data_IF_733628363971
#
_entry.id   IF_733628363971
#
_cell.length_a   1.000
_cell.length_b   1.000
_cell.length_c   1.000
_cell.angle_alpha   90.00
_cell.angle_beta   90.00
_cell.angle_gamma   90.00
#
_symmetry.space_group_name_H-M   'P 1'
#
loop_
_entity.id
_entity.type
_entity.pdbx_description
1 polymer ?
#
# COMPACT_ATOMS: atom_id res chain seq x y z
N UNK A 1 -29.51 57.05 19.28
CA UNK A 1 -29.11 55.87 20.63
C UNK A 1 -28.22 55.68 20.93
N UNK A 2 -27.32 55.19 21.39
CA UNK A 2 -26.95 55.48 22.62
C UNK A 2 -25.64 55.31 23.19
N UNK A 3 -24.82 55.93 23.63
CA UNK A 3 -23.49 55.88 24.14
C UNK A 3 -23.04 54.70 25.15
N UNK A 4 -21.97 54.55 25.06
CA UNK A 4 -20.60 54.10 25.71
C UNK A 4 -20.70 53.20 26.82
N UNK A 5 -20.48 52.12 27.04
CA UNK A 5 -20.26 51.79 28.66
C UNK A 5 -19.27 51.10 29.41
N UNK A 6 -18.13 51.73 29.65
CA UNK A 6 -16.61 51.12 30.32
C UNK A 6 -17.24 50.56 31.71
N UNK A 7 -16.93 49.68 31.63
CA UNK A 7 -16.49 48.54 33.08
C UNK A 7 -14.97 47.79 33.05
N UNK A 8 -14.32 48.58 33.38
CA UNK A 8 -13.14 48.46 34.58
C UNK A 8 -13.21 46.97 35.24
N UNK A 9 -11.26 47.04 34.70
CA UNK A 9 -10.80 45.18 34.99
C UNK A 9 -10.69 45.83 36.86
N UNK A 10 -10.87 44.91 37.41
CA UNK A 10 -10.51 44.81 38.99
C UNK A 10 -9.95 43.20 39.33
N UNK A 11 -8.83 43.37 39.23
CA UNK A 11 -7.55 42.34 39.86
C UNK A 11 -8.09 41.65 41.33
N UNK A 12 -8.41 40.64 41.81
CA UNK A 12 -8.30 39.75 42.93
C UNK A 12 -7.16 38.84 42.89
N UNK A 13 -5.68 39.41 43.80
CA UNK A 13 -4.88 37.76 43.62
C UNK A 13 -5.81 36.99 45.01
N UNK A 14 -5.96 35.64 44.55
CA UNK A 14 -6.01 34.93 46.29
C UNK A 14 -4.64 34.18 46.26
N UNK A 15 -3.80 33.99 47.54
CA UNK A 15 -2.75 33.32 47.99
C UNK A 15 -3.33 32.30 48.81
N UNK A 16 -2.46 31.09 48.21
CA UNK A 16 -1.99 30.16 48.43
C UNK A 16 -1.81 29.34 49.46
N UNK A 17 -2.40 28.71 50.75
CA UNK A 17 -1.24 28.36 51.52
C UNK A 17 -1.34 26.68 51.72
N UNK A 18 -0.38 26.26 51.54
CA UNK A 18 -0.50 25.01 51.61
C UNK A 18 -0.85 24.29 52.53
N UNK A 19 -0.98 22.42 52.26
CA UNK A 19 -1.51 21.76 53.54
C UNK A 19 -0.48 20.67 52.64
N UNK A 20 0.93 20.25 53.40
CA UNK A 20 1.65 18.76 52.87
C UNK A 20 1.11 18.00 53.34
N UNK A 21 0.55 16.62 52.97
CA UNK A 21 0.52 15.93 52.61
C UNK A 21 1.42 14.51 52.39
N UNK A 22 2.52 13.71 53.34
CA UNK A 22 3.43 13.24 53.48
C UNK A 22 2.87 11.27 52.88
N UNK A 23 3.02 11.05 51.98
CA UNK A 23 2.52 9.66 51.95
C UNK A 23 3.99 9.09 50.92
N UNK A 24 4.65 8.03 51.27
CA UNK A 24 5.58 7.04 51.17
C UNK A 24 5.79 7.12 49.66
N UNK A 25 7.03 7.23 49.71
CA UNK A 25 7.19 6.83 47.98
C UNK A 25 7.71 5.11 47.63
N UNK A 26 6.59 4.50 47.21
CA UNK A 26 7.70 3.32 46.64
C UNK A 26 8.10 3.80 45.46
N UNK A 27 9.78 3.03 45.11
CA UNK A 27 10.53 3.20 44.08
C UNK A 27 9.74 2.39 42.83
N UNK A 28 9.10 3.29 41.94
CA UNK A 28 9.55 2.81 40.15
C UNK A 28 10.80 3.26 39.54
N UNK A 29 11.11 1.81 39.22
CA UNK A 29 12.25 1.66 38.14
C UNK A 29 12.48 2.39 37.18
N UNK A 30 13.44 3.27 37.28
CA UNK A 30 13.60 4.15 35.55
C UNK A 30 13.56 2.73 34.32
N UNK A 31 12.31 3.50 33.20
CA UNK A 31 12.85 2.84 32.00
C UNK A 31 14.02 3.27 31.21
N UNK A 32 14.93 2.19 30.67
CA UNK A 32 16.16 2.89 30.53
C UNK A 32 15.62 2.84 28.94
N UNK A 33 15.59 3.20 27.62
CA UNK A 33 15.47 3.30 26.28
C UNK A 33 14.92 4.23 25.68
N UNK A 34 14.87 4.64 24.54
CA UNK A 34 14.46 5.44 23.93
C UNK A 34 12.52 5.32 23.68
N UNK A 35 11.83 5.83 24.44
CA UNK A 35 10.15 5.19 24.26
C UNK A 35 9.62 5.85 23.06
N UNK A 36 9.23 4.54 22.99
CA UNK A 36 7.60 5.26 21.60
C UNK A 36 6.91 6.28 21.66
N UNK A 37 6.79 7.38 21.20
CA UNK A 37 5.95 7.98 21.30
C UNK A 37 4.58 7.32 20.50
N UNK A 38 3.88 7.12 21.62
CA UNK A 38 2.46 6.70 21.59
C UNK A 38 1.42 8.38 21.43
N UNK A 39 0.56 8.42 20.86
CA UNK A 39 -0.62 9.82 21.15
C UNK A 39 -1.39 9.20 22.25
N UNK A 40 -2.48 10.33 22.46
CA UNK A 40 -3.62 9.98 23.63
C UNK A 40 -4.41 8.96 23.42
N UNK A 41 -4.32 8.62 22.01
CA UNK A 41 -5.44 7.90 21.56
C UNK A 41 -4.69 6.24 21.05
N UNK A 42 -3.74 5.98 21.65
CA UNK A 42 -2.49 4.86 21.65
C UNK A 42 -1.98 4.09 20.52
N UNK A 43 -2.35 4.94 19.28
CA UNK A 43 -1.90 5.17 18.00
C UNK A 43 -0.08 5.92 17.73
N UNK A 44 0.31 5.53 17.08
CA UNK A 44 2.07 5.69 16.86
C UNK A 44 1.47 6.51 15.25
N UNK A 45 2.73 7.92 15.82
CA UNK A 45 3.18 9.02 15.32
C UNK A 45 3.94 8.43 13.75
N UNK A 46 3.37 8.80 12.50
CA UNK A 46 4.23 8.45 11.69
C UNK A 46 4.96 10.09 11.53
N UNK A 47 6.76 9.48 10.70
CA UNK A 47 7.45 10.34 10.85
C UNK A 47 8.19 10.50 9.15
N UNK A 48 8.58 11.17 9.14
CA UNK A 48 9.19 11.24 7.50
C UNK A 48 10.32 10.53 7.47
N UNK A 49 10.77 9.47 6.29
CA UNK A 49 11.64 8.66 6.14
C UNK A 49 12.52 9.01 4.76
N UNK A 50 12.09 9.32 3.92
CA UNK A 50 12.15 10.02 2.81
C UNK A 50 11.41 10.93 2.17
N UNK A 51 12.36 12.15 1.90
CA UNK A 51 10.97 12.98 0.61
C UNK A 51 11.87 12.51 -0.55
N UNK A 52 10.68 12.24 -1.35
CA UNK A 52 11.68 12.04 -2.55
C UNK A 52 11.50 12.94 -3.68
N UNK A 53 12.48 12.77 -5.04
CA UNK A 53 12.34 14.18 -5.70
C UNK A 53 11.71 14.49 -6.38
N UNK A 54 10.93 15.60 -7.00
CA UNK A 54 10.16 16.49 -7.45
C UNK A 54 9.61 15.23 -8.83
N UNK A 55 10.17 14.89 -9.73
CA UNK A 55 9.82 13.72 -10.38
C UNK A 55 9.59 12.34 -10.01
N UNK A 56 9.01 12.14 -8.73
CA UNK A 56 8.46 11.17 -8.21
C UNK A 56 7.18 11.22 -7.64
N UNK A 57 6.08 12.04 -8.34
CA UNK A 57 4.89 12.55 -7.75
C UNK A 57 3.82 11.87 -7.01
N UNK A 58 4.01 10.14 -7.89
CA UNK A 58 2.91 9.37 -7.31
C UNK A 58 3.50 7.91 -7.17
N UNK A 59 4.32 7.62 -5.60
CA UNK A 59 5.07 6.44 -5.87
C UNK A 59 3.97 5.88 -5.15
N UNK A 60 4.49 4.46 -5.73
CA UNK A 60 3.20 3.19 -5.33
C UNK A 60 3.98 1.97 -4.56
N UNK A 61 3.59 0.54 -5.39
CA UNK A 61 4.15 -0.21 -4.57
C UNK A 61 5.90 -0.18 -4.47
N UNK A 62 6.18 -1.15 -3.60
CA UNK A 62 7.17 -1.41 -3.00
C UNK A 62 7.75 -3.24 -2.88
N UNK A 63 9.17 -3.36 -3.40
CA UNK A 63 9.28 -4.46 -2.85
C UNK A 63 10.94 -4.57 -2.20
N UNK A 64 10.82 -5.06 -1.07
CA UNK A 64 11.46 -5.32 -0.10
C UNK A 64 12.79 -5.98 -0.51
N UNK A 65 14.16 -5.71 -0.82
CA UNK A 65 15.23 -6.61 -1.40
C UNK A 65 16.24 -7.40 0.19
N UNK A 66 17.06 -7.99 -0.01
CA UNK A 66 18.21 -9.10 0.91
C UNK A 66 18.51 -8.42 1.70
N UNK A 67 19.13 -7.28 1.40
CA UNK A 67 20.53 -6.30 1.85
C UNK A 67 19.85 -4.81 2.27
N UNK A 68 18.10 -5.03 2.84
CA UNK A 68 17.70 -4.11 3.47
C UNK A 68 17.15 -2.86 2.63
N UNK A 69 17.82 -2.95 1.51
CA UNK A 69 17.00 -1.91 0.95
C UNK A 69 15.76 -2.03 0.24
N UNK A 70 15.24 -1.57 -0.71
CA UNK A 70 13.88 -1.79 -1.89
C UNK A 70 13.55 -1.38 -2.74
N UNK A 71 12.81 -1.66 -3.66
CA UNK A 71 12.39 -0.60 -4.76
C UNK A 71 11.17 -0.37 -4.67
N UNK A 72 10.66 0.74 -4.86
CA UNK A 72 9.74 1.83 -5.21
C UNK A 72 9.17 1.83 -6.75
N UNK A 73 8.01 1.10 -7.19
CA UNK A 73 7.41 1.80 -8.09
C UNK A 73 6.92 3.33 -7.97
N UNK A 74 7.18 3.85 -9.45
CA UNK A 74 6.79 5.42 -9.79
C UNK A 74 5.96 5.90 -10.67
N UNK A 75 4.53 5.36 -10.78
CA UNK A 75 4.02 5.68 -12.39
C UNK A 75 3.89 6.84 -12.36
N UNK A 76 4.08 7.85 -11.57
CA UNK A 76 3.81 9.42 -12.29
C UNK A 76 2.30 9.64 -12.89
N UNK A 77 1.49 9.53 -12.22
CA UNK A 77 -0.18 9.34 -12.62
C UNK A 77 -0.61 10.93 -12.57
N UNK A 78 0.01 11.97 -11.30
CA UNK A 78 -0.52 13.30 -11.16
C UNK A 78 0.36 14.13 -12.65
N UNK A 79 1.58 14.12 -12.62
CA UNK A 79 2.50 14.34 -13.64
C UNK A 79 3.00 13.43 -14.70
N UNK A 80 2.61 12.84 -15.50
CA UNK A 80 3.46 11.87 -16.26
C UNK A 80 4.64 12.90 -17.45
N UNK A 81 4.62 13.76 -17.53
CA UNK A 81 5.75 14.80 -17.92
C UNK A 81 7.18 14.09 -17.54
N UNK A 82 7.25 13.66 -16.64
CA UNK A 82 8.62 13.28 -16.08
C UNK A 82 8.61 11.79 -16.22
N UNK A 83 8.21 11.07 -16.72
CA UNK A 83 8.17 9.50 -17.33
C UNK A 83 7.90 8.99 -16.21
N UNK A 84 7.43 7.36 -16.29
CA UNK A 84 7.46 6.94 -15.05
C UNK A 84 9.10 6.00 -14.39
N UNK A 85 9.19 5.46 -13.32
CA UNK A 85 10.73 4.60 -12.99
C UNK A 85 10.52 3.86 -12.12
N UNK A 86 11.34 2.85 -11.75
CA UNK A 86 11.74 2.14 -10.82
C UNK A 86 12.66 2.93 -9.38
N UNK A 87 12.62 3.29 -8.24
CA UNK A 87 13.37 3.94 -7.80
C UNK A 87 14.06 3.07 -6.71
N UNK A 88 15.58 2.81 -6.27
CA UNK A 88 15.59 2.30 -4.94
C UNK A 88 16.09 3.24 -3.93
N UNK A 89 16.13 2.33 -3.05
CA UNK A 89 15.94 3.55 -1.65
C UNK A 89 17.07 2.51 -0.86
N UNK A 90 18.09 2.83 -0.92
CA UNK A 90 19.16 1.70 0.45
C UNK A 90 18.38 1.65 1.95
N UNK A 91 19.56 1.03 1.88
CA UNK A 91 19.31 0.75 3.57
C UNK A 91 19.15 2.09 4.43
N UNK A 92 20.10 2.93 4.10
CA UNK A 92 20.65 4.24 4.81
C UNK A 92 19.70 5.34 4.20
N UNK A 93 18.68 4.97 3.35
CA UNK A 93 17.32 5.68 3.00
C UNK A 93 17.90 6.75 2.13
N UNK A 94 19.05 5.97 1.31
CA UNK A 94 19.36 7.18 -0.11
C UNK A 94 18.45 7.03 -0.97
N UNK A 95 17.92 7.44 -1.93
CA UNK A 95 17.10 7.68 -3.12
C UNK A 95 17.77 7.66 -4.11
N UNK A 96 17.67 6.70 -5.40
CA UNK A 96 18.54 7.01 -6.89
C UNK A 96 17.34 5.87 -7.59
N UNK A 97 17.43 6.80 -8.81
CA UNK A 97 17.16 5.88 -9.81
C UNK A 97 17.46 4.87 -10.37
N UNK A 98 17.00 3.26 -10.55
CA UNK A 98 17.15 2.28 -10.58
C UNK A 98 16.86 1.45 -12.06
N UNK A 99 15.86 1.72 -12.83
CA UNK A 99 15.12 1.39 -13.70
C UNK A 99 14.07 2.01 -14.46
N UNK A 100 14.29 2.40 -15.65
CA UNK A 100 12.91 3.31 -16.52
C UNK A 100 12.07 2.05 -17.63
N UNK A 101 11.12 1.39 -16.87
CA UNK A 101 10.60 0.84 -17.72
C UNK A 101 9.63 1.66 -18.99
N UNK A 102 9.68 0.24 -20.24
CA UNK A 102 9.40 0.81 -21.43
C UNK A 102 8.17 1.15 -21.38
N UNK A 103 7.97 1.86 -22.49
CA UNK A 103 6.06 2.60 -23.06
C UNK A 103 5.56 1.39 -23.28
N UNK A 104 4.55 1.14 -23.09
CA UNK A 104 3.80 0.27 -23.84
C UNK A 104 3.61 0.44 -25.55
N UNK A 105 4.00 -0.22 -26.47
CA UNK A 105 3.88 0.05 -27.86
C UNK A 105 2.91 0.47 -28.32
N UNK A 106 1.69 0.06 -27.95
CA UNK A 106 0.48 0.92 -28.16
C UNK A 106 0.23 2.16 -28.16
N UNK A 107 0.33 1.94 -26.38
CA UNK A 107 -0.04 3.28 -25.70
C UNK A 107 0.62 4.77 -25.73
N UNK A 108 1.93 4.19 -25.60
CA UNK A 108 3.50 5.14 -25.56
C UNK A 108 3.22 5.21 -24.04
N UNK A 109 2.73 4.89 -22.97
CA UNK A 109 2.35 5.22 -21.77
C UNK A 109 3.05 4.06 -20.81
N UNK A 110 3.59 4.59 -19.43
CA UNK A 110 4.17 3.63 -18.51
C UNK A 110 3.27 3.83 -17.22
N UNK A 111 2.99 2.89 -16.74
CA UNK A 111 2.39 3.10 -15.44
C UNK A 111 3.09 1.54 -14.39
N UNK A 112 4.29 1.34 -13.83
CA UNK A 112 4.70 0.35 -13.14
C UNK A 112 3.94 0.48 -11.94
N UNK A 113 3.30 -0.48 -11.18
CA UNK A 113 2.03 -0.26 -9.67
C UNK A 113 2.82 -1.33 -8.84
N UNK A 114 2.17 -2.52 -8.63
CA UNK A 114 2.51 -3.72 -7.58
C UNK A 114 4.22 -4.28 -8.10
N UNK A 115 5.05 -4.12 -7.39
CA UNK A 115 6.14 -4.33 -7.95
C UNK A 115 6.90 -5.97 -6.85
N UNK A 116 7.03 -7.46 -7.15
CA UNK A 116 7.76 -8.18 -6.35
C UNK A 116 9.44 -8.93 -6.72
N UNK A 117 9.62 -9.33 -5.77
CA UNK A 117 10.87 -9.46 -6.18
C UNK A 117 10.90 -11.48 -6.24
N UNK A 118 11.57 -12.02 -7.83
CA UNK A 118 11.35 -13.31 -7.82
C UNK A 118 12.75 -14.33 -7.07
N UNK A 119 12.55 -15.16 -6.23
CA UNK A 119 13.86 -16.41 -6.27
C UNK A 119 15.01 -15.74 -7.16
N UNK A 120 14.94 -15.94 -8.54
CA UNK A 120 15.69 -15.72 -9.30
C UNK A 120 17.12 -14.27 -9.17
N UNK A 121 15.80 -14.08 -8.16
CA UNK A 121 16.69 -12.00 -8.13
C UNK A 121 15.98 -11.09 -9.38
N UNK A 122 15.66 -11.45 -10.36
CA UNK A 122 14.40 -10.84 -10.86
C UNK A 122 13.42 -10.13 -10.53
N UNK A 123 12.64 -8.78 -10.89
CA UNK A 123 11.77 -8.38 -10.61
C UNK A 123 10.29 -8.06 -11.32
N UNK A 124 9.36 -8.59 -10.73
CA UNK A 124 7.94 -8.44 -11.57
C UNK A 124 7.54 -7.58 -11.48
N UNK A 125 6.65 -6.74 -12.57
CA UNK A 125 5.87 -6.05 -11.39
C UNK A 125 4.52 -5.84 -12.65
N UNK A 126 3.50 -5.01 -12.47
CA UNK A 126 2.48 -4.83 -13.26
C UNK A 126 2.13 -3.00 -13.50
N UNK A 127 2.52 -3.44 -14.81
CA UNK A 127 2.28 -1.94 -16.03
C UNK A 127 0.58 -2.12 -16.17
N UNK A 128 0.20 -1.01 -14.99
CA UNK A 128 -1.02 -0.52 -15.02
C UNK A 128 -1.24 0.50 -16.02
N UNK A 129 -2.15 0.17 -17.26
CA UNK A 129 -2.45 0.99 -17.91
C UNK A 129 -4.15 1.59 -18.58
N UNK A 130 -4.58 1.64 -17.35
CA UNK A 130 -6.03 1.77 -17.39
C UNK A 130 -6.64 3.13 -17.82
N UNK A 131 -7.53 3.02 -18.70
CA UNK A 131 -8.00 3.94 -19.49
C UNK A 131 -9.21 3.47 -20.11
N UNK A 132 -10.17 4.58 -20.65
CA UNK A 132 -10.90 4.28 -21.35
C UNK A 132 -10.84 4.06 -22.47
N UNK A 133 -9.73 4.55 -23.29
CA UNK A 133 -9.80 4.67 -24.83
C UNK A 133 -8.44 3.20 -24.75
N UNK A 134 -8.18 3.00 -23.68
CA UNK A 134 -7.35 1.73 -24.32
C UNK A 134 -7.77 0.60 -23.50
N UNK A 135 -9.05 0.18 -23.63
CA UNK A 135 -9.04 -1.31 -23.23
C UNK A 135 -7.73 -2.49 -22.99
N UNK A 136 -7.84 -2.98 -22.06
CA UNK A 136 -6.88 -4.71 -22.04
C UNK A 136 -5.62 -4.19 -22.70
N UNK A 137 -5.05 -2.65 -22.78
CA UNK A 137 -3.83 -2.66 -22.59
C UNK A 137 -2.47 -2.58 -21.21
N UNK A 138 -3.24 -3.56 -19.95
CA UNK A 138 -2.33 -3.47 -18.70
C UNK A 138 -1.39 -4.50 -19.15
N UNK A 139 -0.68 -4.86 -18.73
CA UNK A 139 0.40 -6.02 -18.93
C UNK A 139 1.33 -6.49 -17.50
N UNK A 140 1.63 -7.70 -17.55
CA UNK A 140 2.84 -7.81 -16.51
C UNK A 140 3.96 -7.84 -16.87
N UNK A 141 5.35 -7.55 -16.14
CA UNK A 141 6.78 -7.15 -16.70
C UNK A 141 7.55 -7.83 -15.76
N UNK A 142 8.75 -8.04 -16.10
CA UNK A 142 9.79 -9.03 -15.81
C UNK A 142 10.88 -8.03 -16.29
N UNK A 143 11.68 -7.39 -14.96
CA UNK A 143 12.87 -6.55 -15.20
C UNK A 143 14.22 -8.14 -15.05
N UNK A 144 14.49 -8.31 -16.31
CA UNK A 144 15.85 -9.10 -16.16
C UNK A 144 17.02 -8.37 -14.93
N UNK A 145 17.54 -9.23 -14.27
CA UNK A 145 18.16 -8.82 -13.12
C UNK A 145 19.60 -9.53 -13.31
N UNK A 146 21.06 -8.96 -13.24
CA UNK A 146 21.77 -9.42 -13.34
C UNK A 146 23.26 -9.17 -12.35
N UNK A 147 23.87 -9.53 -11.86
CA UNK A 147 24.65 -8.94 -10.54
C UNK A 147 24.28 -7.83 -9.75
N UNK A 148 23.16 -8.13 -9.49
CA UNK A 148 22.02 -7.19 -8.74
C UNK A 148 22.02 -5.97 -9.15
N UNK A 149 22.11 -5.74 -10.88
CA UNK A 149 21.54 -4.73 -11.54
C UNK A 149 20.33 -5.17 -12.44
N UNK A 150 19.49 -4.17 -12.97
CA UNK A 150 18.51 -3.98 -14.03
C UNK A 150 18.78 -3.92 -15.61
N UNK A 151 18.67 -5.18 -16.28
CA UNK A 151 18.89 -5.12 -17.41
C UNK A 151 17.97 -3.99 -18.14
N UNK A 152 17.19 -5.42 -19.04
CA UNK A 152 15.94 -5.18 -19.45
C UNK A 152 14.37 -5.43 -19.29
N UNK A 153 13.32 -5.18 -19.28
CA UNK A 153 12.14 -5.61 -19.05
C UNK A 153 11.11 -6.15 -20.28
N UNK A 154 10.83 -7.50 -19.98
CA UNK A 154 10.54 -8.45 -20.64
C UNK A 154 8.98 -8.31 -20.83
N UNK A 155 7.90 -8.71 -21.29
CA UNK A 155 6.41 -8.76 -21.18
C UNK A 155 6.15 -10.29 -21.01
N UNK A 156 5.52 -10.09 -19.71
CA UNK A 156 5.39 -11.66 -19.36
C UNK A 156 3.84 -11.74 -19.73
N UNK A 157 2.93 -10.83 -19.46
CA UNK A 157 1.54 -10.91 -19.75
C UNK A 157 1.23 -9.55 -20.56
N UNK A 158 0.17 -9.85 -21.47
CA UNK A 158 -0.38 -8.76 -21.73
C UNK A 158 -2.46 -9.65 -22.13
N UNK A 159 -2.88 -8.27 -21.93
CA UNK A 159 -4.59 -8.26 -22.66
C UNK A 159 -5.12 -8.01 -21.22
N UNK A 160 -4.37 -8.12 -20.02
CA UNK A 160 -4.86 -7.19 -18.87
C UNK A 160 -5.90 -6.04 -18.53
N UNK A 161 -6.76 -5.95 -17.61
CA UNK A 161 -7.73 -4.79 -17.73
C UNK A 161 -6.79 -3.33 -16.94
N UNK A 162 -6.59 -4.01 -15.52
CA UNK A 162 -6.20 -3.01 -14.71
C UNK A 162 -5.44 -4.15 -13.92
N UNK A 163 -4.44 -4.66 -14.62
CA UNK A 163 -2.88 -5.21 -13.68
C UNK A 163 -2.23 -4.64 -12.21
N UNK A 164 -2.83 -4.36 -11.09
CA UNK A 164 -2.14 -4.10 -10.17
C UNK A 164 -1.35 -4.40 -8.94
N UNK A 165 -1.69 -5.37 -8.28
CA UNK A 165 -0.09 -6.04 -7.67
C UNK A 165 -0.05 -7.36 -8.33
N UNK A 166 1.35 -7.52 -7.75
CA UNK A 166 1.93 -9.01 -8.31
C UNK A 166 2.39 -9.19 -6.83
N UNK A 167 2.38 -10.88 -6.67
CA UNK A 167 2.52 -12.03 -5.95
C UNK A 167 3.24 -12.92 -6.37
N UNK A 168 4.28 -13.01 -5.72
CA UNK A 168 4.92 -15.25 -5.91
C UNK A 168 5.09 -16.00 -5.08
N UNK A 169 4.64 -16.76 -5.35
CA UNK A 169 4.73 -18.16 -4.11
C UNK A 169 5.27 -19.34 -4.82
N UNK A 170 6.85 -19.78 -4.38
CA UNK A 170 7.14 -21.17 -5.31
C UNK A 170 7.19 -20.85 -6.80
N UNK A 171 6.56 -21.53 -7.85
CA UNK A 171 6.95 -21.12 -9.34
C UNK A 171 5.82 -20.55 -9.93
N UNK A 172 4.99 -19.91 -9.34
CA UNK A 172 3.38 -19.16 -9.54
C UNK A 172 4.02 -18.02 -9.34
N UNK A 173 3.67 -16.68 -10.35
CA UNK A 173 3.27 -15.50 -10.35
C UNK A 173 1.41 -15.65 -10.37
N UNK A 174 1.68 -14.28 -9.25
CA UNK A 174 0.12 -14.18 -9.16
C UNK A 174 -0.46 -12.73 -9.37
N UNK A 175 -1.29 -12.37 -10.01
CA UNK A 175 -1.43 -10.72 -10.13
C UNK A 175 -3.12 -10.25 -9.69
N UNK A 176 -3.17 -8.86 -9.47
CA UNK A 176 -4.58 -8.90 -8.84
C UNK A 176 -5.30 -8.09 -10.28
N UNK A 177 -6.50 -8.45 -10.98
CA UNK A 177 -7.51 -7.55 -12.15
C UNK A 177 -8.48 -6.63 -11.45
N UNK A 178 -8.24 -5.72 -11.11
CA UNK A 178 -8.86 -4.33 -10.31
C UNK A 178 -10.47 -4.55 -10.72
N UNK A 179 -10.24 -4.55 -12.53
CA UNK A 179 -11.75 -4.68 -13.18
C UNK A 179 -11.65 -5.80 -13.83
N UNK A 180 -12.16 -6.97 -13.66
CA UNK A 180 -11.98 -8.28 -14.44
C UNK A 180 -13.42 -7.55 -15.29
N UNK A 181 -14.30 -7.49 -15.06
CA UNK A 181 -15.54 -6.81 -15.80
C UNK A 181 -16.05 -5.78 -15.86
N UNK A 182 -15.86 -4.97 -16.70
CA UNK A 182 -16.42 -3.89 -16.73
C UNK A 182 -17.42 -3.20 -16.33
N UNK A 183 -17.55 -2.15 -15.88
CA UNK A 183 -19.35 -1.66 -15.29
C UNK A 183 -19.90 -3.06 -14.96
N UNK A 184 -19.83 -4.02 -14.08
CA UNK A 184 -20.21 -4.57 -13.83
C UNK A 184 -20.78 -4.37 -12.19
N UNK A 185 -22.21 -4.81 -11.77
CA UNK A 185 -22.67 -4.45 -10.36
C UNK A 185 -23.43 -5.47 -10.21
N UNK A 186 -22.34 -6.28 -8.83
CA UNK A 186 -21.73 -5.79 -7.88
C UNK A 186 -20.32 -5.57 -8.80
N UNK A 187 -19.42 -4.77 -8.37
CA UNK A 187 -17.96 -4.64 -9.27
C UNK A 187 -17.25 -6.01 -9.09
N UNK A 188 -17.14 -7.05 -10.82
CA UNK A 188 -16.23 -8.03 -10.22
C UNK A 188 -14.48 -7.82 -10.46
N UNK A 189 -14.01 -8.47 -9.66
CA UNK A 189 -12.25 -8.12 -9.97
C UNK A 189 -12.00 -10.34 -9.93
N UNK A 190 -10.22 -10.03 -10.08
CA UNK A 190 -10.20 -11.37 -9.98
C UNK A 190 -8.77 -11.07 -9.94
N UNK A 191 -8.15 -12.65 -9.61
CA UNK A 191 -6.72 -12.80 -9.74
C UNK A 191 -6.43 -13.98 -10.53
N UNK A 192 -5.49 -13.70 -11.33
CA UNK A 192 -4.93 -14.26 -12.48
C UNK A 192 -3.87 -15.05 -11.41
N UNK A 193 -3.07 -15.99 -12.43
CA UNK A 193 -1.76 -17.13 -12.18
C UNK A 193 -1.11 -17.53 -13.03
N UNK A 194 0.22 -17.32 -13.04
CA UNK A 194 1.07 -17.72 -14.45
C UNK A 194 2.20 -18.66 -13.75
N UNK A 195 2.76 -19.22 -14.83
CA UNK A 195 3.68 -19.94 -14.05
C UNK A 195 5.29 -19.12 -14.24
N UNK A 196 6.06 -18.92 -13.78
CA UNK A 196 7.21 -18.46 -13.95
C UNK A 196 7.96 -18.74 -15.09
N UNK A 197 8.78 -18.16 -15.80
CA UNK A 197 9.21 -18.80 -16.84
C UNK A 197 8.58 -18.80 -18.41
N UNK A 198 7.26 -18.68 -18.28
CA UNK A 198 6.58 -18.34 -19.17
C UNK A 198 6.40 -16.82 -19.05
N UNK A 199 6.79 -16.26 -20.50
CA UNK A 199 6.90 -14.97 -21.21
C UNK A 199 5.52 -15.11 -22.40
N UNK A 200 5.49 -13.20 -22.75
CA UNK A 200 4.80 -13.28 -24.07
C UNK A 200 3.02 -13.59 -23.84
N UNK A 201 2.57 -14.15 -22.73
CA UNK A 201 1.21 -14.80 -22.67
C UNK A 201 0.15 -13.40 -23.01
N UNK A 202 -0.52 -14.14 -23.76
CA UNK A 202 -1.74 -13.28 -24.09
C UNK A 202 -3.10 -13.78 -23.68
N UNK A 203 -4.00 -13.18 -22.80
CA UNK A 203 -5.40 -13.10 -22.18
C UNK A 203 -6.03 -13.25 -23.32
N UNK A 204 -7.15 -14.04 -23.14
CA UNK A 204 -8.08 -14.63 -24.01
C UNK A 204 -9.42 -13.88 -23.73
N UNK A 205 -9.84 -12.85 -24.76
CA UNK A 205 -11.45 -11.95 -24.34
C UNK A 205 -12.81 -12.94 -24.22
N UNK A 206 -13.41 -12.84 -22.86
CA UNK A 206 -13.46 -12.04 -22.54
C UNK A 206 -12.76 -12.79 -21.39
N UNK A 207 -11.88 -11.71 -20.53
CA UNK A 207 -11.00 -12.20 -19.07
C UNK A 207 -11.47 -13.32 -18.36
N UNK A 208 -12.80 -13.04 -17.94
CA UNK A 208 -13.57 -13.62 -17.09
C UNK A 208 -13.70 -15.64 -17.08
N UNK A 209 -13.29 -15.75 -18.67
CA UNK A 209 -13.37 -16.91 -19.32
C UNK A 209 -11.44 -17.25 -19.68
N UNK A 210 -10.67 -16.99 -18.96
CA UNK A 210 -9.15 -17.15 -19.33
C UNK A 210 -8.75 -18.41 -18.68
N UNK A 211 -8.24 -19.20 -18.91
CA UNK A 211 -8.07 -20.29 -17.90
C UNK A 211 -7.08 -20.32 -16.96
N UNK A 212 -6.05 -19.23 -17.05
CA UNK A 212 -5.10 -18.16 -15.84
C UNK A 212 -6.48 -17.98 -14.56
N UNK A 213 -7.18 -17.54 -14.91
CA UNK A 213 -7.80 -16.84 -13.76
C UNK A 213 -8.63 -17.95 -12.65
N UNK A 214 -7.86 -17.50 -11.70
CA UNK A 214 -8.33 -18.26 -10.66
C UNK A 214 -9.41 -18.47 -9.52
N UNK A 215 -9.10 -16.87 -9.71
CA UNK A 215 -10.85 -16.69 -8.74
C UNK A 215 -11.20 -14.95 -8.84
N UNK A 216 -12.33 -15.01 -8.61
CA UNK A 216 -13.15 -13.63 -8.65
C UNK A 216 -13.26 -12.77 -6.75
N UNK A 217 -13.45 -11.92 -6.89
CA UNK A 217 -13.59 -10.89 -5.85
C UNK A 217 -15.14 -9.96 -6.57
N UNK A 218 -16.05 -9.98 -5.32
CA UNK A 218 -17.11 -9.28 -5.49
C UNK A 218 -17.03 -7.82 -4.38
N UNK A 219 -17.35 -6.55 -5.52
CA UNK A 219 -17.41 -5.32 -4.36
C UNK A 219 -18.55 -4.86 -4.84
N UNK A 220 -19.21 -4.07 -3.31
CA UNK A 220 -20.32 -4.11 -3.62
C UNK A 220 -20.44 -1.85 -3.44
N UNK A 221 -19.21 -1.64 -2.41
CA UNK A 221 -19.25 -0.01 -2.40
C UNK A 221 -20.18 0.52 -3.57
N UNK A 222 -20.56 1.58 -3.72
CA UNK A 222 -21.69 2.08 -4.41
C UNK A 222 -21.03 3.06 -5.20
N UNK A 223 -19.94 3.77 -4.87
CA UNK A 223 -19.05 5.18 -5.85
C UNK A 223 -17.37 4.39 -6.03
N UNK A 224 -17.06 3.88 -5.21
CA UNK A 224 -15.00 3.59 -5.45
C UNK A 224 -15.40 2.52 -6.30
N UNK A 225 -14.60 2.59 -7.14
CA UNK A 225 -14.74 1.42 -8.42
C UNK A 225 -13.17 0.19 -8.69
N UNK A 226 -12.91 0.01 -7.40
CA UNK A 226 -11.49 -1.04 -7.89
C UNK A 226 -11.83 -2.25 -6.78
N UNK A 227 -11.89 -2.87 -6.85
CA UNK A 227 -11.75 -4.35 -6.78
C UNK A 227 -10.55 -4.93 -5.82
N UNK A 228 -10.26 -6.39 -6.36
CA UNK A 228 -8.81 -7.05 -5.75
C UNK A 228 -7.75 -6.04 -6.32
N UNK A 229 -6.97 -6.05 -5.72
CA UNK A 229 -6.01 -4.78 -4.95
C UNK A 229 -4.66 -5.18 -4.62
N UNK A 230 -4.02 -5.04 -3.41
CA UNK A 230 -2.96 -5.58 -2.88
C UNK A 230 -3.19 -7.50 -2.35
N UNK A 231 -1.84 -8.24 -2.86
CA UNK A 231 -1.28 -9.51 -2.36
C UNK A 231 -0.22 -9.61 -1.64
N UNK A 232 -0.28 -10.85 -0.73
CA UNK A 232 0.61 -11.28 0.03
C UNK A 232 0.46 -12.83 0.40
N UNK A 233 1.37 -13.63 1.18
CA UNK A 233 1.31 -14.83 1.00
C UNK A 233 1.22 -14.84 2.77
N UNK A 234 0.81 -15.91 3.20
CA UNK A 234 1.27 -16.61 4.61
C UNK A 234 2.30 -16.97 4.86
N UNK A 235 2.86 -17.45 5.52
CA UNK A 235 4.11 -18.57 5.88
C UNK A 235 3.27 -20.54 5.71
N UNK A 236 1.82 -20.23 5.59
CA UNK A 236 1.06 -21.45 5.17
C UNK A 236 0.99 -21.98 3.69
N UNK A 237 1.37 -20.56 2.87
CA UNK A 237 0.87 -20.15 1.81
C UNK A 237 -0.34 -20.13 1.34
N UNK A 238 -1.13 -19.82 1.77
CA UNK A 238 -2.67 -19.46 1.45
C UNK A 238 -2.01 -17.77 1.26
N UNK A 239 -3.04 -17.20 -0.14
CA UNK A 239 -3.04 -16.03 -0.56
C UNK A 239 -4.18 -15.00 -0.21
N UNK A 240 -3.97 -14.18 0.54
CA UNK A 240 -4.67 -12.77 0.62
C UNK A 240 -4.78 -11.57 -0.05
N UNK A 241 -5.60 -11.25 -0.11
CA UNK A 241 -6.18 -9.97 -1.42
C UNK A 241 -6.95 -8.82 -0.59
N UNK A 242 -6.97 -7.49 -1.15
CA UNK A 242 -7.52 -6.41 -0.33
C UNK A 242 -8.44 -6.27 -1.37
N UNK A 243 -9.43 -5.96 -1.25
CA UNK A 243 -10.68 -5.62 -1.55
C UNK A 243 -10.62 -4.05 -1.73
N UNK A 244 -10.03 -3.07 -2.39
CA UNK A 244 -9.98 -1.94 -1.90
C UNK A 244 -10.98 -1.00 -1.62
N UNK A 245 -11.99 -0.89 -2.49
CA UNK A 245 -13.60 -0.81 -2.19
C UNK A 245 -14.21 -1.44 -1.17
N UNK A 246 -14.37 -2.15 -0.89
CA UNK A 246 -15.21 -2.66 0.53
C UNK A 246 -13.89 -2.51 1.92
N UNK A 247 -12.91 -2.49 1.99
CA UNK A 247 -12.60 -2.39 3.04
C UNK A 247 -12.16 -4.04 3.72
N UNK A 248 -11.98 -4.94 2.60
CA UNK A 248 -12.34 -6.60 3.22
C UNK A 248 -11.05 -7.41 2.71
N UNK A 249 -10.81 -8.21 3.35
CA UNK A 249 -9.46 -9.33 2.79
C UNK A 249 -10.15 -10.02 2.85
N UNK A 250 -9.60 -11.15 1.18
CA UNK A 250 -9.91 -12.03 0.98
C UNK A 250 -8.87 -13.19 1.23
N UNK A 251 -9.48 -14.69 1.73
CA UNK A 251 -8.72 -14.86 2.25
C UNK A 251 -8.92 -16.52 1.01
N UNK A 252 -7.04 -16.63 0.08
CA UNK A 252 -7.99 -17.94 -0.66
C UNK A 252 -6.89 -18.92 -0.25
N UNK A 253 -7.36 -20.31 -0.57
CA UNK A 253 -6.73 -21.70 -0.23
C UNK A 253 -6.17 -22.55 -1.13
N UNK A 254 -5.67 -23.14 -1.24
CA UNK A 254 -5.38 -24.04 -2.24
C UNK A 254 -5.36 -25.72 -1.79
N UNK A 255 -5.65 -26.91 -2.53
CA UNK A 255 -5.76 -27.94 -2.62
C UNK A 255 -4.23 -28.39 -2.63
N UNK A 256 -4.14 -29.96 -2.42
CA UNK A 256 -3.17 -30.73 -2.57
C UNK A 256 -2.03 -30.41 -4.50
N UNK A 257 -2.65 -30.28 -5.25
CA UNK A 257 -2.32 -30.16 -6.71
C UNK A 257 -2.74 -28.56 -7.20
N UNK A 258 -2.40 -27.37 -6.15
CA UNK A 258 -2.35 -26.03 -6.25
C UNK A 258 -3.59 -25.58 -6.80
N UNK A 259 -5.01 -26.18 -6.99
CA UNK A 259 -6.12 -25.65 -7.44
C UNK A 259 -6.89 -24.36 -6.16
N UNK A 260 -7.34 -24.03 -6.09
CA UNK A 260 -8.26 -22.68 -5.35
C UNK A 260 -9.23 -23.81 -4.70
N UNK A 261 -9.19 -24.25 -3.51
CA UNK A 261 -9.94 -24.81 -2.82
C UNK A 261 -11.10 -23.59 -2.14
N UNK A 262 -10.57 -22.62 -1.53
CA UNK A 262 -11.47 -21.96 -1.18
C UNK A 262 -11.40 -20.22 -1.24
N UNK A 263 -12.51 -19.67 -1.47
CA UNK A 263 -12.19 -17.97 -1.49
C UNK A 263 -13.61 -17.48 -0.64
N UNK A 264 -12.98 -16.38 0.40
CA UNK A 264 -13.86 -16.10 1.45
C UNK A 264 -13.23 -15.06 2.43
N UNK A 265 -14.10 -13.91 2.22
CA UNK A 265 -14.29 -13.06 3.43
C UNK A 265 -12.89 -13.57 4.64
N UNK A 266 -11.85 -13.37 4.78
CA UNK A 266 -11.26 -13.57 5.93
C UNK A 266 -11.68 -12.16 7.23
N UNK A 267 -11.64 -11.00 6.42
CA UNK A 267 -11.25 -9.98 7.05
C UNK A 267 -12.54 -9.03 6.61
N UNK A 268 -13.75 -8.42 7.71
CA UNK A 268 -14.28 -7.10 7.36
C UNK A 268 -14.45 -6.42 8.70
N UNK A 269 -13.88 -5.45 9.01
CA UNK A 269 -14.03 -4.94 10.24
C UNK A 269 -14.28 -2.80 10.35
N UNK A 270 -14.69 -2.52 11.18
CA UNK A 270 -15.29 -0.77 10.78
C UNK A 270 -13.91 -0.13 10.59
N UNK A 271 -12.79 -0.61 11.50
CA UNK A 271 -11.67 0.04 11.28
C UNK A 271 -10.76 -0.16 9.92
N UNK A 272 -11.63 -0.93 8.86
CA UNK A 272 -10.89 -0.40 7.32
C UNK A 272 -12.26 -0.08 6.65
N UNK A 273 -11.71 1.14 6.04
CA UNK A 273 -12.32 2.01 4.80
C UNK A 273 -12.07 1.33 3.14
N UNK A 274 -10.73 0.85 3.11
CA UNK A 274 -10.18 0.49 1.96
C UNK A 274 -8.82 -0.92 2.48
N UNK A 275 -8.65 -1.96 1.52
CA UNK A 275 -7.76 -2.76 1.67
C UNK A 275 -6.72 -2.49 0.38
N UNK A 276 -5.96 -1.77 0.10
CA UNK A 276 -5.09 -1.52 -1.03
C UNK A 276 -3.86 -2.47 -0.85
N UNK A 277 -2.68 -1.94 -0.76
CA UNK A 277 -1.14 -2.68 -0.48
C UNK A 277 -1.07 -3.68 0.89
N UNK A 278 -1.04 -4.54 0.63
CA UNK A 278 -0.81 -6.24 1.95
C UNK A 278 0.80 -6.49 1.61
N UNK A 279 0.54 -6.55 3.14
CA UNK A 279 2.28 -7.09 3.35
C UNK A 279 2.17 -7.94 4.22
N UNK A 280 2.61 -9.12 4.22
CA UNK A 280 2.72 -10.17 5.20
C UNK A 280 4.18 -10.25 5.77
N UNK A 281 4.14 -10.58 7.74
CA UNK A 281 5.11 -10.30 8.55
C UNK A 281 5.64 -11.87 7.99
N UNK A 282 6.13 -12.44 7.19
CA UNK A 282 6.31 -13.50 7.60
C UNK A 282 7.24 -14.44 8.59
N UNK A 283 7.59 -13.63 9.67
CA UNK A 283 7.52 -14.12 11.70
C UNK A 283 6.17 -14.64 12.21
N UNK A 284 5.58 -13.52 11.76
CA UNK A 284 4.15 -13.69 12.80
C UNK A 284 2.87 -13.90 12.25
N UNK A 285 2.94 -13.87 10.68
CA UNK A 285 1.58 -14.06 10.10
C UNK A 285 0.91 -12.62 10.15
N UNK A 286 1.33 -11.56 10.87
CA UNK A 286 0.90 -10.52 10.52
C UNK A 286 0.21 -9.74 9.18
N UNK A 287 -0.56 -9.27 8.34
CA UNK A 287 -0.48 -8.82 7.60
C UNK A 287 -0.72 -7.09 7.72
N UNK A 288 0.05 -6.12 7.02
CA UNK A 288 0.06 -4.74 7.37
C UNK A 288 -0.98 -4.89 5.94
N UNK A 289 -1.81 -3.66 6.27
CA UNK A 289 -2.46 -3.17 5.15
C UNK A 289 -2.62 -1.70 5.46
N UNK A 290 -2.29 -1.44 3.77
CA UNK A 290 -2.29 0.08 3.64
C UNK A 290 -3.47 0.65 3.29
N UNK A 291 -4.61 1.42 4.15
CA UNK A 291 -5.83 2.38 3.95
C UNK A 291 -5.89 3.59 3.95
N UNK A 292 -5.78 3.85 2.48
CA UNK A 292 -5.68 5.09 1.86
C UNK A 292 -7.11 5.75 2.01
N UNK A 293 -8.15 5.52 1.99
CA UNK A 293 -9.53 6.64 2.23
C UNK A 293 -9.45 7.26 3.49
N UNK A 294 -8.68 6.53 4.60
CA UNK A 294 -9.18 7.67 5.92
C UNK A 294 -7.06 7.46 6.41
N UNK A 295 -6.05 7.91 5.55
CA UNK A 295 -4.93 7.70 5.90
C UNK A 295 -4.58 7.20 6.62
N UNK A 296 -4.73 5.63 7.01
CA UNK A 296 -3.90 5.13 8.23
C UNK A 296 -3.10 3.41 7.32
N UNK A 297 -2.44 2.79 8.62
CA UNK A 297 -1.99 1.74 8.43
C UNK A 297 -2.87 0.61 9.27
N UNK A 298 -2.79 -0.39 9.09
CA UNK A 298 -4.04 -1.34 9.61
C UNK A 298 -2.61 -2.41 10.08
N UNK A 299 -2.98 -3.45 11.12
CA UNK A 299 -2.35 -4.84 11.31
C UNK A 299 -3.43 -5.98 11.62
N UNK A 300 -4.04 -6.52 10.78
CA UNK A 300 -4.63 -8.15 10.62
C UNK A 300 -3.79 -9.11 11.30
N UNK A 301 -4.24 -9.62 11.97
CA UNK A 301 -3.81 -10.65 13.05
C UNK A 301 -4.00 -12.16 12.23
N UNK A 302 -3.59 -13.13 12.52
CA UNK A 302 -3.86 -14.49 12.17
C UNK A 302 -5.08 -14.77 12.65
N UNK A 303 -5.76 -14.76 13.37
CA UNK A 303 -7.08 -14.60 13.86
C UNK A 303 -8.33 -13.54 13.18
N UNK A 304 -8.18 -12.58 12.29
CA UNK A 304 -8.83 -12.11 12.00
C UNK A 304 -8.87 -10.58 12.77
N UNK A 305 -8.45 -10.43 13.51
CA UNK A 305 -8.35 -9.22 14.83
C UNK A 305 -7.81 -7.95 13.54
N UNK A 306 -8.28 -6.91 14.21
CA UNK A 306 -7.63 -5.61 13.17
C UNK A 306 -7.12 -4.42 14.45
N UNK A 307 -6.09 -4.44 14.55
CA UNK A 307 -5.49 -3.15 14.67
C UNK A 307 -4.85 -2.10 14.07
N UNK A 308 -5.43 -0.46 14.44
CA UNK A 308 -4.92 0.57 13.58
C UNK A 308 -3.74 0.76 14.55
N UNK A 309 -2.35 1.03 13.64
CA UNK A 309 -1.33 1.65 14.18
C UNK A 309 -1.07 2.91 14.31
N UNK A 310 -1.48 3.70 12.92
CA UNK A 310 -1.03 4.95 12.56
C UNK A 310 -2.19 5.35 11.80
N UNK A 311 -2.38 6.55 12.07
CA UNK A 311 -3.71 7.55 11.23
C UNK A 311 -3.46 9.01 11.45
N UNK A 312 -4.07 9.77 10.75
CA UNK A 312 -3.88 11.17 10.97
C UNK A 312 -5.12 11.85 10.06
N UNK A 313 -5.44 13.01 10.21
CA UNK A 313 -6.13 13.81 8.92
C UNK A 313 -5.64 13.96 7.83
N UNK A 314 -6.30 15.01 6.90
CA UNK A 314 -5.34 15.90 6.36
C UNK A 314 -4.21 16.42 6.14
N UNK A 315 -3.48 16.19 5.23
CA UNK A 315 -1.72 16.73 5.65
C UNK A 315 -1.23 16.48 4.26
N UNK A 316 0.09 17.67 3.99
CA UNK A 316 1.00 17.36 2.46
C UNK A 316 2.13 16.50 3.04
N UNK A 317 1.99 15.31 3.82
CA UNK A 317 2.88 14.60 4.12
C UNK A 317 4.36 15.49 4.51
N UNK A 318 4.83 16.82 4.50
CA UNK A 318 5.69 16.87 4.56
C UNK A 318 6.78 17.33 5.88
N UNK A 319 5.80 16.68 7.24
CA UNK A 319 6.26 16.13 8.38
C UNK A 319 6.45 14.58 8.67
N UNK A 320 6.13 13.87 7.49
CA UNK A 320 5.94 12.23 7.32
C UNK A 320 4.15 12.02 7.57
N UNK A 321 3.54 12.60 7.75
CA UNK A 321 1.88 12.51 8.25
C UNK A 321 1.53 11.42 7.02
N UNK A 322 0.76 10.48 7.03
CA UNK A 322 0.19 9.58 6.41
C UNK A 322 -0.81 10.13 5.05
N UNK A 323 -0.35 10.30 3.77
CA UNK A 323 -1.23 11.02 2.66
C UNK A 323 -1.27 9.73 1.52
N UNK A 324 -2.77 9.23 1.76
CA UNK A 324 -3.26 8.45 0.84
C UNK A 324 -2.30 7.15 0.53
N UNK A 325 -1.94 6.06 1.90
CA UNK A 325 -0.96 5.51 1.28
C UNK A 325 -1.65 4.19 0.90
N UNK A 326 -0.88 4.04 -0.59
CA UNK A 326 -1.07 2.88 -0.77
C UNK A 326 -0.33 1.41 -0.97
N UNK A 327 0.72 1.55 -0.14
CA UNK A 327 1.40 0.15 0.32
C UNK A 327 2.63 0.53 1.41
N UNK A 328 2.39 -0.69 2.30
CA UNK A 328 3.30 -0.75 3.35
C UNK A 328 4.14 -1.87 3.67
N UNK A 329 5.22 -1.98 3.88
CA UNK A 329 6.50 -2.75 4.11
C UNK A 329 7.21 -3.36 5.37
N UNK A 330 7.48 -4.03 5.62
CA UNK A 330 8.08 -4.25 6.96
C UNK A 330 9.65 -4.35 6.86
N UNK A 331 10.06 -3.64 7.33
CA UNK A 331 12.11 -3.07 7.43
C UNK A 331 12.37 -3.27 8.81
N UNK A 332 12.38 -4.11 9.56
CA UNK A 332 13.20 -4.53 10.38
C UNK A 332 11.62 -4.68 11.59
N UNK A 333 11.76 -3.48 12.62
CA UNK A 333 10.92 -2.93 13.53
C UNK A 333 10.26 -1.41 12.41
N UNK A 334 10.29 -1.51 11.52
CA UNK A 334 10.06 0.26 10.68
C UNK A 334 8.75 -0.38 9.63
N UNK A 335 7.90 0.00 9.86
CA UNK A 335 6.68 0.30 8.82
C UNK A 335 6.84 1.05 8.12
N UNK A 336 7.63 1.02 6.91
CA UNK A 336 7.32 1.80 5.32
C UNK A 336 6.58 2.01 4.69
N UNK A 337 6.13 3.40 4.37
CA UNK A 337 4.74 3.77 3.61
C UNK A 337 5.16 4.54 2.97
N UNK A 338 4.47 4.09 1.47
CA UNK A 338 4.18 5.06 0.39
C UNK A 338 3.23 5.70 0.24
N UNK A 339 3.49 6.72 0.21
CA UNK A 339 2.07 8.03 0.31
C UNK A 339 2.01 8.07 -1.31
N UNK A 340 0.62 7.58 -1.64
CA UNK A 340 0.76 7.49 -3.36
C UNK A 340 -0.34 9.11 -3.68
N UNK A 341 -0.37 10.01 -2.78
CA UNK A 341 -1.16 11.23 -2.85
C UNK A 341 -2.68 11.49 -4.14
N UNK A 342 -2.79 10.29 -4.37
CA UNK A 342 -4.41 10.20 -5.20
C UNK A 342 -5.59 10.85 -4.92
N UNK A 343 -5.85 12.02 -5.06
CA UNK A 343 -7.24 12.06 -4.13
C UNK A 343 -8.42 11.81 -5.53
N UNK A 344 -9.60 11.29 -4.98
CA UNK A 344 -10.48 10.97 -5.22
C UNK A 344 -11.83 10.97 -3.98
N UNK A 345 -13.05 10.85 -4.57
CA UNK A 345 -14.37 11.12 -3.92
C UNK A 345 -14.63 9.82 -2.40
N UNK A 346 -14.30 10.26 -1.54
CA UNK A 346 -14.94 9.88 -0.53
C UNK A 346 -13.36 9.48 0.52
N UNK A 347 -12.32 10.33 -0.12
CA UNK A 347 -10.95 10.27 1.19
C UNK A 347 -10.36 11.57 1.51
N UNK A 348 -9.39 11.26 2.43
CA UNK A 348 -8.91 12.50 3.20
C UNK A 348 -8.51 13.60 2.59
N UNK A 349 -7.46 13.18 2.16
CA UNK A 349 -6.77 14.10 1.38
C UNK A 349 -7.58 14.24 -0.42
N UNK A 350 -7.73 15.74 -0.52
CA UNK A 350 -8.93 16.56 -1.58
C UNK A 350 -7.77 16.74 -2.91
N UNK A 351 -6.76 17.24 -2.89
CA UNK A 351 -5.60 17.98 -3.17
C UNK A 351 -4.34 17.03 -3.55
N UNK A 352 -3.46 17.16 -4.52
CA UNK A 352 -2.38 17.00 -4.76
C UNK A 352 -1.54 17.82 -4.43
N UNK A 353 -0.11 17.35 -3.59
CA UNK A 353 0.12 17.85 -2.60
C UNK A 353 1.94 17.77 -3.09
N UNK A 354 2.87 18.53 -2.55
CA UNK A 354 4.28 18.44 -2.56
C UNK A 354 4.71 18.99 -0.72
N UNK A 355 5.33 18.33 -0.27
CA UNK A 355 6.14 17.78 -0.96
C UNK A 355 6.02 15.39 -1.22
N UNK A 356 6.52 14.68 -2.07
CA UNK A 356 6.09 13.31 -2.13
C UNK A 356 6.87 12.70 -1.27
N UNK A 357 6.78 11.92 -0.35
CA UNK A 357 7.21 11.21 0.61
C UNK A 357 7.29 10.16 0.43
N UNK A 358 8.16 9.31 1.64
CA UNK A 358 7.52 8.07 2.19
C UNK A 358 7.88 8.43 3.42
N UNK A 359 6.53 7.73 4.16
CA UNK A 359 6.40 7.82 5.50
C UNK A 359 6.84 6.65 6.36
N UNK A 360 7.10 6.63 7.79
CA UNK A 360 7.90 5.57 8.75
C UNK A 360 6.98 5.53 10.00
N UNK A 361 6.24 4.34 10.15
CA UNK A 361 6.11 4.22 11.91
C UNK A 361 6.69 3.35 12.56
N UNK A 362 7.68 3.43 13.40
CA UNK A 362 8.36 2.51 14.39
C UNK A 362 7.47 1.69 15.07
N UNK A 363 7.71 0.47 15.24
CA UNK A 363 6.71 -0.99 16.22
C UNK A 363 7.59 -0.66 17.74
N UNK A 364 8.28 -0.48 17.57
CA UNK A 364 9.48 -0.48 18.78
C UNK A 364 10.16 1.12 19.04
#
# INVERSE_FOLDING_TARGET
MSKKQFVRVSIVLAVLYGLIVTSCAEKEDEPTGPGEVKTASGLRKAELLVKLPDYCNTPDAMALLPDGSFVLSVPNYNDPNAGAFIMKISADNIVSKFFIPPPHPKTGKTGPMGICLAPSGDLYYADNQFSPDTPQTSRVMRIVMKDGKPQEAVTVVSGMNVANAVAIKGNYLYVSETILVPDSKPLISGIFRFKIGEEGIELKTPLKDDSHLITTIESFHPTIGYGADGLCFDTKGDLYCGNFADGTIHKITFDNLGKVKSNTIFVKDPKMKCADGLFCDRKTDRILVADMVQNAIQIVYPDGSVETIAMNGDTDGADGGIDQPCEAILRGDEVIISNMDWPFEGVVNTTWDKPYTLSVVKLK
#
